data_IF_402924077049
#
_entry.id   IF_402924077049
#
_cell.length_a   1.000
_cell.length_b   1.000
_cell.length_c   1.000
_cell.angle_alpha   90.00
_cell.angle_beta   90.00
_cell.angle_gamma   90.00
#
_symmetry.space_group_name_H-M   'P 1'
#
loop_
_entity.id
_entity.type
_entity.pdbx_description
1 polymer ?
#
# COMPACT_ATOMS: atom_id res chain seq x y z
N UNK A 1 44.36 -8.61 -76.22
CA UNK A 1 43.34 -8.05 -74.96
C UNK A 1 42.00 -8.20 -75.49
N UNK A 2 41.65 -9.36 -74.46
CA UNK A 2 39.69 -9.45 -74.20
C UNK A 2 39.91 -10.20 -73.56
N UNK A 3 39.10 -9.57 -71.75
CA UNK A 3 39.23 -10.45 -71.16
C UNK A 3 37.77 -10.99 -70.70
N UNK A 4 37.50 -12.42 -70.91
CA UNK A 4 36.39 -13.41 -70.48
C UNK A 4 36.08 -13.30 -68.88
N UNK A 5 35.13 -12.78 -68.66
CA UNK A 5 34.60 -12.89 -66.96
C UNK A 5 33.43 -14.04 -66.88
N UNK A 6 33.95 -15.34 -66.58
CA UNK A 6 33.70 -15.77 -65.79
C UNK A 6 32.29 -15.77 -64.97
N UNK A 7 31.15 -15.76 -64.92
CA UNK A 7 29.82 -16.14 -63.98
C UNK A 7 30.11 -17.14 -63.52
N UNK A 8 30.59 -17.38 -61.97
CA UNK A 8 30.19 -18.28 -61.11
C UNK A 8 28.43 -17.78 -60.46
N UNK A 9 27.61 -19.04 -60.87
CA UNK A 9 26.60 -18.91 -59.68
C UNK A 9 26.31 -19.20 -58.49
N UNK A 10 26.46 -18.48 -57.45
CA UNK A 10 26.16 -18.67 -56.44
C UNK A 10 24.93 -19.56 -55.83
N UNK A 11 24.60 -20.53 -55.26
CA UNK A 11 23.45 -20.78 -55.20
C UNK A 11 22.92 -20.98 -53.34
N UNK A 12 22.60 -19.55 -53.07
CA UNK A 12 22.20 -18.94 -51.84
C UNK A 12 20.89 -20.26 -51.51
N UNK A 13 21.57 -20.92 -50.29
CA UNK A 13 20.38 -21.85 -49.65
C UNK A 13 20.03 -20.76 -48.33
N UNK A 14 19.23 -20.43 -48.07
CA UNK A 14 18.61 -19.74 -47.27
C UNK A 14 17.61 -21.26 -45.97
N UNK A 15 18.59 -21.62 -45.53
CA UNK A 15 18.26 -22.10 -44.45
C UNK A 15 17.54 -21.18 -42.98
N UNK A 16 16.30 -21.29 -43.40
CA UNK A 16 15.31 -20.72 -42.76
C UNK A 16 15.10 -21.48 -40.91
N UNK A 17 15.80 -21.31 -40.59
CA UNK A 17 16.07 -21.75 -38.58
C UNK A 17 14.54 -21.30 -37.84
N UNK A 18 13.51 -22.37 -38.62
CA UNK A 18 12.35 -21.87 -37.22
C UNK A 18 12.82 -22.31 -36.06
N UNK A 19 12.45 -21.61 -35.27
CA UNK A 19 12.96 -21.01 -33.36
C UNK A 19 11.81 -21.51 -33.18
N UNK A 20 11.19 -22.99 -32.75
CA UNK A 20 10.09 -23.44 -31.91
C UNK A 20 10.61 -22.95 -30.13
N UNK A 21 9.82 -21.95 -30.45
CA UNK A 21 9.93 -21.08 -28.86
C UNK A 21 8.62 -22.03 -28.77
N UNK A 22 9.81 -23.36 -28.05
CA UNK A 22 8.63 -24.18 -26.93
C UNK A 22 7.98 -22.96 -25.48
N UNK A 23 6.99 -22.67 -25.47
CA UNK A 23 6.59 -22.45 -24.07
C UNK A 23 6.94 -23.29 -23.56
N UNK A 24 7.87 -23.07 -22.30
CA UNK A 24 7.25 -24.20 -21.00
C UNK A 24 5.68 -23.85 -20.62
N UNK A 25 5.71 -25.51 -20.75
CA UNK A 25 3.98 -25.28 -20.02
C UNK A 25 4.21 -25.22 -18.29
N UNK A 26 4.38 -24.04 -18.15
CA UNK A 26 4.31 -23.54 -16.35
C UNK A 26 3.21 -22.75 -15.79
N UNK A 27 2.95 -23.40 -14.53
CA UNK A 27 1.81 -22.51 -14.17
C UNK A 27 1.79 -21.17 -14.31
N UNK A 28 0.90 -20.23 -14.54
CA UNK A 28 0.65 -18.89 -14.50
C UNK A 28 -0.22 -18.96 -13.29
N UNK A 29 0.24 -17.53 -12.69
CA UNK A 29 0.01 -16.65 -11.59
C UNK A 29 -0.12 -15.20 -11.80
N UNK A 30 -1.33 -15.00 -12.20
CA UNK A 30 -1.05 -12.63 -12.32
C UNK A 30 -2.39 -12.65 -10.91
N UNK A 31 -1.73 -11.56 -10.01
CA UNK A 31 -2.71 -10.40 -9.35
C UNK A 31 -2.85 -9.50 -10.32
N UNK A 32 -4.00 -8.91 -10.11
CA UNK A 32 -4.29 -7.20 -10.89
C UNK A 32 -4.93 -6.85 -9.94
N UNK A 33 -5.52 -5.00 -9.63
CA UNK A 33 -4.39 -4.33 -10.51
C UNK A 33 -3.16 -4.79 -9.53
N UNK A 34 -1.43 -4.46 -10.36
CA UNK A 34 -1.01 -4.17 -9.45
C UNK A 34 -0.49 -2.99 -8.22
N UNK A 35 -1.24 -2.37 -8.71
CA UNK A 35 -1.33 -1.00 -7.78
C UNK A 35 -2.78 -0.75 -7.20
N UNK A 36 -2.82 -0.43 -5.64
CA UNK A 36 -4.50 -0.14 -5.21
C UNK A 36 -3.87 1.23 -5.37
N UNK A 37 -5.15 1.63 -4.58
CA UNK A 37 -5.12 3.11 -4.26
C UNK A 37 -5.69 3.16 -2.98
N UNK A 38 -6.31 2.60 -2.50
CA UNK A 38 -6.37 2.46 -0.71
C UNK A 38 -6.39 1.18 0.05
N UNK A 39 -6.34 1.04 1.24
CA UNK A 39 -6.43 -0.31 1.87
C UNK A 39 -7.68 -0.73 1.81
N UNK A 40 -8.11 -2.00 1.74
CA UNK A 40 -9.19 -2.40 1.30
C UNK A 40 -9.84 -3.16 0.12
N UNK A 41 -9.09 -2.16 -1.15
CA UNK A 41 -9.42 -2.70 -2.25
C UNK A 41 -9.11 -3.66 -2.80
N UNK A 42 -9.49 -4.35 -3.75
CA UNK A 42 -9.56 -5.96 -3.76
C UNK A 42 -8.45 -6.11 -4.96
N UNK A 43 -7.64 -6.80 -5.08
CA UNK A 43 -7.08 -7.60 -6.18
C UNK A 43 -8.03 -8.88 -6.60
N UNK A 44 -7.56 -9.34 -7.93
CA UNK A 44 -8.06 -10.72 -8.55
C UNK A 44 -6.67 -11.21 -8.53
N UNK A 45 -7.01 -12.16 -8.00
CA UNK A 45 -5.75 -13.36 -8.09
C UNK A 45 -6.30 -14.69 -9.03
N UNK A 46 -5.39 -14.82 -10.16
CA UNK A 46 -5.86 -15.75 -10.81
C UNK A 46 -4.69 -16.80 -11.44
N UNK A 47 -4.71 -17.75 -11.38
CA UNK A 47 -3.94 -19.27 -11.95
C UNK A 47 -4.82 -20.30 -12.95
N UNK A 48 -3.65 -20.44 -14.15
CA UNK A 48 -3.98 -21.21 -14.69
C UNK A 48 -2.90 -22.70 -15.45
N UNK A 49 -3.11 -23.53 -15.77
CA UNK A 49 -1.95 -24.64 -15.74
C UNK A 49 -1.75 -25.62 -15.21
N UNK A 50 -2.21 -25.57 -13.90
CA UNK A 50 -1.90 -26.80 -12.60
C UNK A 50 -2.14 -28.16 -13.68
N UNK A 51 -1.19 -28.44 -13.57
CA UNK A 51 -1.33 -30.50 -14.24
C UNK A 51 -1.67 -31.34 -13.45
N UNK A 52 -1.75 -31.26 -12.04
CA UNK A 52 -2.75 -32.21 -11.16
C UNK A 52 -2.74 -32.02 -10.28
N UNK A 53 -4.00 -30.75 -9.90
CA UNK A 53 -4.38 -29.71 -8.94
C UNK A 53 -4.73 -31.00 -7.73
N UNK A 54 -4.06 -30.90 -6.47
CA UNK A 54 -4.60 -31.37 -5.47
C UNK A 54 -5.36 -30.45 -4.35
N UNK A 55 -6.23 -31.68 -3.33
CA UNK A 55 -7.34 -30.02 -2.61
C UNK A 55 -6.22 -29.49 -1.30
N UNK A 56 -4.83 -30.24 -1.03
CA UNK A 56 -4.36 -29.19 -0.26
C UNK A 56 -3.19 -28.25 -1.13
N UNK A 57 -3.33 -28.10 -2.37
CA UNK A 57 -2.42 -27.05 -3.31
C UNK A 57 -3.05 -25.37 -2.51
N UNK A 58 -1.88 -24.83 -2.34
CA UNK A 58 -1.89 -23.17 -1.82
C UNK A 58 -1.84 -22.17 -2.34
N UNK A 59 -1.92 -21.04 -2.04
CA UNK A 59 -1.37 -20.03 -2.46
C UNK A 59 -1.29 -19.29 -0.93
N UNK A 60 0.69 -19.10 -1.10
CA UNK A 60 0.81 -18.78 0.06
C UNK A 60 0.58 -16.67 -0.25
N UNK A 61 0.51 -15.86 1.10
CA UNK A 61 0.58 -14.33 0.78
C UNK A 61 1.93 -13.52 1.65
N UNK A 62 2.81 -13.14 0.80
CA UNK A 62 3.57 -12.46 1.00
C UNK A 62 4.10 -10.97 0.88
N UNK A 63 4.61 -10.53 2.54
CA UNK A 63 4.60 -9.24 2.27
C UNK A 63 6.09 -9.01 3.06
N UNK A 64 6.89 -8.27 3.02
CA UNK A 64 7.48 -8.06 1.60
C UNK A 64 7.66 -9.20 0.70
N UNK A 65 7.92 -9.39 -0.59
CA UNK A 65 8.56 -10.05 -1.73
C UNK A 65 9.30 -10.67 -1.54
N UNK A 66 10.23 -10.12 -1.00
CA UNK A 66 11.77 -10.89 -0.59
C UNK A 66 11.86 -12.15 0.43
N UNK A 67 10.39 -11.88 1.13
CA UNK A 67 10.12 -13.19 2.05
C UNK A 67 10.88 -14.62 1.80
N UNK A 68 11.29 -15.19 2.56
CA UNK A 68 11.45 -17.25 2.31
C UNK A 68 10.40 -17.42 1.92
N UNK A 69 10.10 -18.72 1.05
CA UNK A 69 9.23 -19.12 1.20
C UNK A 69 7.98 -20.16 1.86
N UNK A 70 9.03 -20.17 3.35
CA UNK A 70 8.04 -20.72 4.74
C UNK A 70 7.76 -19.54 5.84
N UNK A 71 8.20 -17.96 5.14
CA UNK A 71 7.77 -16.83 5.79
C UNK A 71 6.28 -16.02 5.23
N UNK A 72 5.42 -16.90 4.87
CA UNK A 72 4.39 -16.53 4.22
C UNK A 72 3.58 -15.60 5.35
N UNK A 73 2.68 -14.58 5.13
CA UNK A 73 1.99 -13.88 6.22
C UNK A 73 0.18 -14.52 6.40
N UNK A 74 0.54 -15.27 4.99
CA UNK A 74 -1.47 -15.91 5.18
C UNK A 74 -1.08 -16.87 3.93
N UNK A 75 -2.08 -17.82 3.73
CA UNK A 75 -2.31 -18.39 3.09
C UNK A 75 -3.43 -18.94 2.71
N UNK A 76 -4.27 -19.41 1.50
CA UNK A 76 -4.94 -20.03 0.41
C UNK A 76 -5.11 -20.95 0.31
N UNK A 77 -6.08 -22.27 0.56
CA UNK A 77 -6.03 -23.35 -0.59
C UNK A 77 -6.90 -22.90 -1.80
N UNK A 78 -6.03 -23.51 -2.59
CA UNK A 78 -6.56 -23.59 -4.18
C UNK A 78 -8.25 -24.04 -4.27
N UNK A 79 -8.80 -25.08 -3.05
CA UNK A 79 -9.82 -25.68 -3.42
C UNK A 79 -10.44 -25.04 -2.92
N UNK A 80 -10.74 -24.04 -2.43
CA UNK A 80 -11.80 -22.55 -1.82
C UNK A 80 -12.20 -22.26 -2.94
N UNK A 81 -11.83 -22.55 -4.24
CA UNK A 81 -12.31 -22.16 -5.27
C UNK A 81 -13.26 -23.12 -6.32
N UNK A 82 -14.66 -22.99 -6.54
CA UNK A 82 -15.38 -24.05 -7.73
C UNK A 82 -14.61 -24.64 -8.61
N UNK A 83 -13.97 -24.04 -9.09
CA UNK A 83 -12.94 -24.64 -10.20
C UNK A 83 -11.50 -25.04 -10.51
N UNK A 84 -11.35 -25.34 -9.07
CA UNK A 84 -9.59 -25.87 -8.92
C UNK A 84 -9.60 -26.77 -9.46
N UNK A 85 -9.92 -27.97 -9.19
CA UNK A 85 -9.93 -28.93 -9.95
C UNK A 85 -9.78 -29.24 -11.40
N UNK A 86 -9.81 -27.80 -12.42
CA UNK A 86 -9.08 -27.73 -14.22
C UNK A 86 -8.28 -27.55 -14.09
N UNK A 87 -7.51 -26.76 -12.83
CA UNK A 87 -6.18 -26.69 -12.43
C UNK A 87 -5.87 -25.03 -12.49
N UNK A 88 -7.54 -24.39 -12.90
CA UNK A 88 -7.33 -23.09 -13.43
C UNK A 88 -8.67 -22.56 -12.35
N UNK A 89 -8.21 -20.70 -11.80
CA UNK A 89 -9.33 -20.72 -11.04
C UNK A 89 -8.87 -19.00 -10.85
N UNK A 90 -10.15 -18.01 -10.28
CA UNK A 90 -9.77 -16.78 -10.12
C UNK A 90 -10.46 -16.57 -8.80
N UNK A 91 -10.03 -15.45 -7.83
CA UNK A 91 -10.19 -15.27 -6.52
C UNK A 91 -10.10 -14.03 -5.89
N UNK A 92 -10.92 -13.56 -5.57
CA UNK A 92 -11.05 -11.91 -5.21
C UNK A 92 -10.54 -11.89 -3.76
N UNK A 93 -9.16 -10.75 -3.44
CA UNK A 93 -8.96 -10.39 -2.51
C UNK A 93 -8.76 -9.12 -1.82
N UNK A 94 -9.28 -8.60 -0.31
CA UNK A 94 -9.01 -7.50 0.11
C UNK A 94 -7.54 -7.50 0.69
N UNK A 95 -6.83 -6.37 0.40
CA UNK A 95 -5.60 -6.30 0.67
C UNK A 95 -5.62 -5.21 1.29
N UNK A 96 -5.01 -5.06 2.68
CA UNK A 96 -4.88 -4.32 3.60
C UNK A 96 -3.39 -3.44 3.14
N UNK A 97 -3.14 -2.13 3.46
CA UNK A 97 -1.73 -1.52 3.50
C UNK A 97 -0.46 -1.95 4.48
N UNK A 98 -0.01 -2.97 4.53
CA UNK A 98 1.36 -3.33 5.66
C UNK A 98 2.21 -2.85 5.07
N UNK A 99 2.29 -1.63 4.93
CA UNK A 99 3.64 -0.96 5.12
C UNK A 99 4.71 -1.29 3.57
N UNK A 100 4.44 -2.35 2.75
CA UNK A 100 4.97 -3.02 1.89
C UNK A 100 4.66 -3.77 0.91
N UNK A 101 5.44 -4.15 -0.33
CA UNK A 101 4.40 -4.74 -1.11
C UNK A 101 4.07 -6.46 -1.22
N UNK A 102 3.18 -6.93 -1.72
CA UNK A 102 2.17 -8.21 -1.98
C UNK A 102 3.33 -9.11 -2.82
N UNK A 103 3.67 -10.41 -2.70
CA UNK A 103 3.68 -11.15 -3.63
C UNK A 103 3.07 -12.61 -3.38
N UNK A 104 2.74 -13.01 -4.17
CA UNK A 104 1.49 -14.33 -4.00
C UNK A 104 2.49 -15.55 -4.88
N UNK A 105 2.51 -16.89 -4.11
CA UNK A 105 3.10 -18.16 -4.47
C UNK A 105 2.03 -19.45 -4.40
N UNK A 106 2.21 -20.10 -4.90
CA UNK A 106 1.29 -21.26 -5.35
C UNK A 106 2.46 -22.64 -5.30
N UNK A 107 2.04 -23.00 -4.53
CA UNK A 107 2.95 -24.67 -4.11
C UNK A 107 1.86 -25.66 -4.03
N UNK A 108 2.42 -26.67 -4.67
CA UNK A 108 1.61 -27.96 -4.75
C UNK A 108 2.12 -28.78 -3.03
N UNK A 109 1.12 -29.41 -3.06
CA UNK A 109 0.97 -30.15 -1.42
C UNK A 109 0.50 -31.24 -1.73
N UNK A 110 0.97 -32.51 -1.72
CA UNK A 110 -0.02 -33.57 -1.71
C UNK A 110 0.53 -34.40 -0.21
N UNK A 111 0.48 -35.66 0.07
CA UNK A 111 0.56 -36.01 1.17
C UNK A 111 1.50 -37.25 1.51
N UNK A 112 2.94 -37.03 0.67
CA UNK A 112 3.91 -37.67 0.15
C UNK A 112 4.90 -36.92 1.82
N UNK A 113 4.63 -35.60 1.59
CA UNK A 113 5.59 -34.71 2.50
C UNK A 113 5.10 -35.26 4.10
N UNK A 114 5.92 -35.70 4.92
CA UNK A 114 5.78 -36.46 6.68
C UNK A 114 6.41 -35.26 7.37
N UNK A 115 7.15 -33.86 6.81
CA UNK A 115 7.38 -32.94 7.15
C UNK A 115 6.36 -31.84 6.96
N UNK A 116 5.49 -31.76 8.17
CA UNK A 116 4.81 -30.92 8.83
C UNK A 116 5.38 -29.96 9.85
N UNK A 117 6.20 -28.19 9.09
CA UNK A 117 5.86 -27.66 10.28
C UNK A 117 4.75 -27.45 11.12
N UNK A 118 4.62 -27.83 12.16
CA UNK A 118 4.14 -28.44 13.28
C UNK A 118 4.08 -26.57 14.18
N UNK A 119 2.65 -25.85 14.01
CA UNK A 119 2.69 -24.75 14.50
C UNK A 119 2.66 -25.09 16.22
N UNK A 120 2.89 -24.04 17.28
CA UNK A 120 2.90 -24.82 18.84
C UNK A 120 1.68 -25.38 19.38
N UNK A 121 0.57 -24.63 18.59
CA UNK A 121 -0.88 -25.55 18.65
C UNK A 121 -1.31 -27.25 18.18
N UNK A 122 -0.12 -27.57 17.56
CA UNK A 122 -0.45 -28.68 16.72
C UNK A 122 -1.09 -28.45 14.92
N UNK A 123 -1.44 -27.28 14.76
CA UNK A 123 -1.76 -27.18 13.59
C UNK A 123 -0.82 -27.43 12.53
N UNK A 124 -1.36 -27.98 11.07
CA UNK A 124 -0.23 -28.48 10.35
C UNK A 124 0.03 -26.93 9.26
N UNK A 125 1.17 -26.74 9.15
CA UNK A 125 1.42 -25.73 8.44
C UNK A 125 1.47 -26.00 7.03
N UNK A 126 1.09 -25.88 5.99
CA UNK A 126 1.42 -26.23 4.21
C UNK A 126 2.89 -25.65 3.83
N UNK A 127 3.08 -27.17 3.49
CA UNK A 127 4.31 -27.29 2.77
C UNK A 127 4.76 -26.32 2.04
N UNK A 128 5.95 -25.71 1.62
CA UNK A 128 6.53 -25.13 0.71
C UNK A 128 7.39 -25.42 -0.17
N UNK A 129 7.41 -27.48 -0.20
CA UNK A 129 8.76 -28.05 -0.68
C UNK A 129 8.65 -27.73 -2.26
N UNK A 130 7.11 -27.78 -3.08
CA UNK A 130 6.79 -27.90 -4.10
C UNK A 130 6.25 -26.22 -4.89
N UNK A 131 7.15 -25.70 -5.01
CA UNK A 131 6.94 -24.44 -5.52
C UNK A 131 6.61 -23.86 -7.03
N UNK A 132 5.45 -23.94 -7.68
CA UNK A 132 4.89 -23.72 -8.36
C UNK A 132 4.87 -22.69 -9.70
N UNK A 133 4.20 -21.32 -9.11
CA UNK A 133 4.20 -20.17 -9.53
C UNK A 133 4.56 -19.16 -8.82
N UNK A 134 4.48 -17.84 -9.24
CA UNK A 134 5.00 -17.14 -8.48
C UNK A 134 4.33 -15.35 -9.17
N UNK A 135 3.70 -14.60 -8.58
CA UNK A 135 2.97 -13.66 -9.51
C UNK A 135 3.77 -12.42 -9.31
N UNK A 136 3.83 -11.14 -10.31
CA UNK A 136 4.32 -9.62 -9.74
C UNK A 136 3.77 -9.30 -8.47
N UNK A 137 4.05 -8.32 -8.27
CA UNK A 137 4.32 -7.93 -7.02
C UNK A 137 3.47 -6.99 -7.20
N UNK A 138 2.53 -6.59 -5.98
CA UNK A 138 1.23 -6.06 -5.92
C UNK A 138 1.39 -4.39 -5.24
N UNK A 139 1.34 -3.39 -5.55
CA UNK A 139 1.72 -2.28 -3.87
C UNK A 139 0.21 -1.46 -4.07
N UNK A 140 0.83 -0.34 -3.04
CA UNK A 140 -0.18 0.66 -2.97
C UNK A 140 0.33 1.70 -3.26
N UNK A 141 -0.42 2.73 -3.77
CA UNK A 141 -0.03 4.19 -4.25
C UNK A 141 0.99 4.65 -3.55
N UNK A 142 0.73 4.63 -2.02
CA UNK A 142 1.46 5.46 -0.54
C UNK A 142 1.27 4.20 0.21
N UNK A 143 2.64 3.99 0.34
CA UNK A 143 2.79 2.82 1.31
C UNK A 143 2.64 3.84 2.62
N UNK A 144 2.82 5.13 2.72
CA UNK A 144 3.00 5.93 3.82
C UNK A 144 1.36 6.39 4.16
N UNK A 145 0.30 5.68 3.71
CA UNK A 145 -0.87 6.08 4.11
C UNK A 145 -0.85 5.97 5.15
N UNK A 146 -1.45 6.81 6.41
CA UNK A 146 -2.03 6.58 7.83
C UNK A 146 -3.25 4.86 7.53
N UNK A 147 -2.49 4.36 8.75
CA UNK A 147 -3.57 2.59 8.95
C UNK A 147 -3.30 2.48 10.76
N UNK A 148 -4.02 1.57 10.64
CA UNK A 148 -4.46 1.16 11.87
C UNK A 148 -5.00 2.57 12.93
N UNK A 149 -5.60 2.97 12.88
CA UNK A 149 -6.43 4.22 13.39
C UNK A 149 -6.86 3.86 14.62
N UNK A 150 -6.33 4.33 16.05
CA UNK A 150 -6.68 3.72 17.45
C UNK A 150 -7.13 5.02 17.72
N UNK A 151 -8.55 5.28 18.83
CA UNK A 151 -8.81 6.55 19.72
C UNK A 151 -8.60 5.11 21.36
N UNK A 152 -7.75 6.57 22.20
CA UNK A 152 -7.71 6.15 23.55
C UNK A 152 -7.97 6.90 24.45
N UNK A 153 -8.63 7.09 25.80
CA UNK A 153 -8.86 8.12 26.79
C UNK A 153 -7.48 8.56 27.30
N UNK A 154 -6.89 9.75 27.54
CA UNK A 154 -6.20 9.68 28.41
C UNK A 154 -6.40 10.18 29.68
N UNK A 155 -5.93 10.44 30.46
CA UNK A 155 -6.20 10.87 32.39
C UNK A 155 -7.05 12.18 32.44
N UNK A 156 -6.94 12.90 31.41
CA UNK A 156 -7.52 14.05 31.58
C UNK A 156 -9.19 14.18 30.57
N UNK A 157 -9.96 14.36 31.02
CA UNK A 157 -11.54 14.00 30.98
C UNK A 157 -11.64 15.12 29.09
N UNK A 158 -11.18 15.98 29.14
CA UNK A 158 -10.66 16.92 27.91
C UNK A 158 -10.08 16.55 27.00
N UNK A 159 -9.75 15.41 27.01
CA UNK A 159 -8.06 14.99 26.11
C UNK A 159 -8.89 13.75 25.41
N UNK A 160 -8.50 13.36 23.91
CA UNK A 160 -8.49 12.28 23.59
C UNK A 160 -7.29 11.90 22.24
N UNK A 161 -6.49 10.44 22.76
CA UNK A 161 -5.46 10.14 21.92
C UNK A 161 -5.59 9.62 20.80
N UNK A 162 -5.18 10.01 19.64
CA UNK A 162 -5.50 9.64 18.19
C UNK A 162 -3.89 8.85 17.69
N UNK A 163 -4.47 7.32 17.58
CA UNK A 163 -2.93 6.81 17.16
C UNK A 163 -2.55 6.40 16.24
N UNK A 164 -1.94 6.08 15.23
CA UNK A 164 -2.50 5.70 13.45
C UNK A 164 -0.46 5.36 13.21
N UNK A 165 -0.02 4.50 12.14
CA UNK A 165 0.73 3.88 11.85
C UNK A 165 1.70 4.34 10.46
N UNK A 166 2.11 5.05 9.83
CA UNK A 166 2.60 4.91 8.39
C UNK A 166 3.92 4.20 8.61
N UNK A 167 4.78 3.77 7.30
CA UNK A 167 5.40 3.62 6.95
C UNK A 167 6.93 3.62 7.54
N UNK A 168 6.93 5.39 7.00
CA UNK A 168 8.52 6.08 7.53
C UNK A 168 8.13 7.06 8.70
N UNK A 169 9.17 7.26 9.26
CA UNK A 169 9.24 8.46 10.30
C UNK A 169 8.69 9.94 9.55
N UNK A 170 7.56 9.98 9.44
CA UNK A 170 7.07 11.30 8.94
C UNK A 170 6.57 12.23 10.05
N UNK A 171 6.81 13.25 9.94
CA UNK A 171 6.26 14.49 10.47
C UNK A 171 4.37 14.37 10.53
N UNK A 172 3.38 14.31 11.45
CA UNK A 172 2.70 13.50 11.79
C UNK A 172 1.57 14.35 12.24
N UNK A 173 0.51 15.15 12.42
CA UNK A 173 -0.22 16.13 12.74
C UNK A 173 -1.74 15.02 13.05
N UNK A 174 -2.93 15.48 13.71
CA UNK A 174 -4.51 15.85 13.80
C UNK A 174 -4.81 16.75 13.83
N UNK A 175 -5.69 16.98 12.66
CA UNK A 175 -6.86 18.12 12.48
C UNK A 175 -7.44 17.64 13.13
N UNK A 176 -8.62 18.94 14.01
CA UNK A 176 -9.57 18.20 14.15
C UNK A 176 -10.87 19.56 14.65
N UNK A 177 -12.02 18.97 15.14
CA UNK A 177 -12.76 20.18 15.13
C UNK A 177 -14.50 19.70 15.71
N UNK A 178 -15.15 20.68 15.88
CA UNK A 178 -16.74 20.44 16.05
C UNK A 178 -17.42 19.73 14.58
N UNK A 179 -16.87 20.66 13.48
CA UNK A 179 -17.85 20.53 11.76
C UNK A 179 -17.14 19.61 10.95
N UNK A 180 -17.59 18.90 10.08
CA UNK A 180 -16.64 18.03 9.27
C UNK A 180 -15.87 19.21 8.09
N UNK A 181 -16.21 20.13 8.15
CA UNK A 181 -15.26 20.97 7.25
C UNK A 181 -14.37 22.22 8.44
N UNK A 182 -14.68 22.42 9.38
CA UNK A 182 -14.33 23.13 10.58
C UNK A 182 -13.01 22.45 11.21
N UNK A 183 -12.05 21.82 10.79
CA UNK A 183 -11.36 21.14 12.06
C UNK A 183 -10.16 22.22 11.99
N UNK A 184 -10.66 23.19 12.77
CA UNK A 184 -9.97 24.19 13.14
C UNK A 184 -8.75 24.32 14.10
N UNK A 185 -8.55 23.11 15.10
CA UNK A 185 -7.48 22.94 15.95
C UNK A 185 -6.54 21.66 15.49
N UNK A 186 -5.44 21.80 15.83
CA UNK A 186 -4.19 21.28 15.23
C UNK A 186 -3.36 20.54 16.09
N UNK A 187 -3.37 18.78 16.79
CA UNK A 187 -2.50 18.44 16.86
C UNK A 187 -1.14 17.68 16.64
N UNK A 188 -0.18 17.89 17.27
CA UNK A 188 1.28 17.62 16.41
C UNK A 188 1.45 15.89 16.96
N UNK A 189 1.91 15.23 16.36
CA UNK A 189 1.67 13.52 16.71
C UNK A 189 3.52 13.51 17.28
N UNK A 190 3.44 12.57 17.93
CA UNK A 190 4.83 12.41 18.44
C UNK A 190 5.38 10.64 17.97
N UNK A 191 6.21 10.17 17.19
CA UNK A 191 6.30 9.63 16.36
C UNK A 191 7.45 8.74 17.02
N UNK A 192 6.94 7.32 16.91
CA UNK A 192 8.00 5.89 18.00
C UNK A 192 8.01 4.84 16.97
N UNK A 193 8.67 4.16 17.49
CA UNK A 193 8.96 2.94 16.38
C UNK A 193 9.47 1.58 17.38
N UNK A 194 9.79 0.60 17.19
CA UNK A 194 10.72 -0.62 17.67
C UNK A 194 10.91 -1.22 16.36
N UNK A 195 12.07 -2.11 17.07
CA UNK A 195 13.80 -2.76 16.31
C UNK A 195 13.03 -4.38 16.59
N UNK A 196 13.82 -5.30 15.87
CA UNK A 196 13.64 -6.39 16.01
C UNK A 196 14.48 -6.89 17.59
N UNK A 197 15.59 -6.00 17.82
CA UNK A 197 16.29 -5.93 18.63
C UNK A 197 15.78 -6.18 20.06
N UNK A 198 14.98 -4.91 20.22
CA UNK A 198 13.82 -4.20 21.15
C UNK A 198 12.46 -6.10 21.51
N UNK A 199 12.56 -7.08 20.68
CA UNK A 199 12.01 -8.27 21.01
C UNK A 199 12.77 -9.10 21.93
N UNK A 200 11.84 -8.89 23.26
CA UNK A 200 12.73 -10.51 24.20
C UNK A 200 13.08 -11.39 23.46
N UNK A 201 11.73 -12.44 23.22
CA UNK A 201 12.05 -13.85 22.69
C UNK A 201 11.15 -14.16 21.62
N UNK A 202 11.79 -15.32 20.99
CA UNK A 202 11.58 -16.04 19.73
C UNK A 202 10.14 -16.27 20.11
N UNK A 203 9.28 -16.06 18.72
CA UNK A 203 9.55 -15.89 17.38
C UNK A 203 9.81 -14.66 16.97
N UNK A 204 9.52 -13.80 17.84
CA UNK A 204 9.29 -12.46 17.91
C UNK A 204 10.71 -11.57 17.39
N UNK A 205 11.67 -11.73 18.05
CA UNK A 205 13.21 -11.10 17.62
C UNK A 205 13.71 -12.06 16.83
N UNK A 206 13.25 -13.09 16.37
CA UNK A 206 13.76 -13.47 14.97
C UNK A 206 13.05 -13.02 13.62
N UNK A 207 13.83 -13.49 12.20
CA UNK A 207 13.22 -13.72 10.82
C UNK A 207 11.82 -14.11 10.91
N UNK A 208 11.33 -15.07 11.29
CA UNK A 208 10.13 -15.83 11.37
C UNK A 208 8.75 -15.04 11.85
N UNK A 209 8.89 -14.30 12.99
CA UNK A 209 8.36 -13.38 13.69
C UNK A 209 8.31 -11.58 14.03
N UNK A 210 9.32 -11.82 12.74
CA UNK A 210 9.47 -10.14 13.26
C UNK A 210 9.19 -9.40 11.49
N UNK A 211 8.34 -8.43 11.90
CA UNK A 211 7.88 -7.79 10.71
C UNK A 211 8.42 -6.34 11.64
N UNK A 212 8.79 -5.46 10.39
CA UNK A 212 8.89 -3.86 10.48
C UNK A 212 7.62 -3.39 11.36
N UNK A 213 7.30 -2.48 11.63
CA UNK A 213 5.78 -1.92 12.51
C UNK A 213 5.57 -0.21 11.54
N UNK A 214 6.70 -0.28 10.70
CA UNK A 214 6.73 1.24 10.71
C UNK A 214 6.73 2.36 11.53
N UNK A 215 5.85 3.40 11.52
CA UNK A 215 6.05 4.14 13.15
C UNK A 215 4.73 4.98 13.07
N UNK A 216 4.90 4.56 14.70
CA UNK A 216 3.34 4.56 15.46
C UNK A 216 3.33 6.00 15.81
N UNK A 217 2.47 6.95 15.50
CA UNK A 217 2.34 8.70 15.88
C UNK A 217 1.30 8.59 16.62
N UNK A 218 1.66 9.54 17.54
CA UNK A 218 0.36 9.48 18.73
C UNK A 218 0.40 11.21 18.86
N UNK A 219 -0.80 11.18 18.77
CA UNK A 219 -1.59 12.87 18.84
C UNK A 219 -2.54 12.81 19.99
N UNK A 220 -1.81 13.92 20.68
CA UNK A 220 -3.87 14.25 22.02
C UNK A 220 -4.09 15.48 21.45
N UNK A 221 -5.44 15.16 20.98
CA UNK A 221 -6.78 16.68 21.03
C UNK A 221 -7.14 17.03 22.39
N UNK A 222 -7.09 17.77 22.47
CA UNK A 222 -7.38 18.75 23.81
C UNK A 222 -7.96 19.37 23.74
N UNK A 223 -8.66 19.98 25.04
CA UNK A 223 -9.86 21.17 25.07
C UNK A 223 -11.04 20.71 24.63
N UNK A 224 -11.01 19.07 24.99
CA UNK A 224 -12.05 19.01 24.35
C UNK A 224 -13.45 18.88 24.94
N UNK A 225 -15.08 19.35 24.66
CA UNK A 225 -16.17 19.71 25.58
C UNK A 225 -16.65 18.34 25.17
N UNK A 226 -17.10 17.94 27.03
CA UNK A 226 -17.70 16.55 26.86
C UNK A 226 -19.35 16.78 26.49
N UNK A 227 -19.24 15.31 25.88
CA UNK A 227 -20.22 14.71 25.12
C UNK A 227 -21.09 15.56 23.90
N UNK A 228 -20.02 16.25 23.49
CA UNK A 228 -19.86 16.60 21.96
C UNK A 228 -19.14 15.18 21.38
N UNK A 229 -19.63 15.88 19.38
CA UNK A 229 -19.12 14.59 18.21
C UNK A 229 -18.04 15.65 17.99
N UNK A 230 -16.23 14.95 18.06
CA UNK A 230 -15.61 15.80 17.40
C UNK A 230 -15.05 14.96 15.53
N UNK A 231 -14.95 15.58 15.24
CA UNK A 231 -14.61 14.79 13.66
C UNK A 231 -13.10 15.45 13.39
N UNK A 232 -12.19 14.58 13.08
CA UNK A 232 -10.63 14.36 12.71
C UNK A 232 -10.19 13.91 12.05
N UNK A 233 -9.03 14.04 11.28
CA UNK A 233 -7.80 13.79 10.13
C UNK A 233 -6.49 14.10 10.62
N UNK A 234 -6.01 12.70 10.14
CA UNK A 234 -4.91 12.86 10.11
C UNK A 234 -4.00 13.23 9.16
N UNK A 235 -2.59 13.65 9.26
CA UNK A 235 -1.90 14.17 8.07
C UNK A 235 -0.54 13.78 8.54
N UNK A 236 0.04 13.13 7.27
CA UNK A 236 1.23 12.45 7.56
C UNK A 236 2.27 13.33 6.36
N UNK A 237 3.08 14.22 6.55
CA UNK A 237 4.31 15.04 5.65
C UNK A 237 5.76 14.35 5.56
N UNK A 238 5.63 14.07 3.78
CA UNK A 238 7.55 13.62 3.85
C UNK A 238 7.78 15.25 3.96
N UNK A 239 8.94 15.48 4.74
CA UNK A 239 9.81 16.45 4.68
C UNK A 239 10.23 16.79 3.89
N UNK A 240 10.86 16.94 2.45
CA UNK A 240 11.34 17.19 1.13
C UNK A 240 12.08 18.23 1.98
N UNK A 241 13.55 18.04 2.50
CA UNK A 241 14.37 19.19 3.08
C UNK A 241 13.65 20.44 2.53
N UNK A 242 13.57 21.63 3.34
CA UNK A 242 13.56 22.90 3.28
C UNK A 242 14.25 23.23 1.99
N UNK A 243 14.21 23.33 0.60
CA UNK A 243 14.68 24.27 -0.36
C UNK A 243 14.52 25.69 0.57
N UNK A 244 15.44 26.26 1.08
CA UNK A 244 15.92 27.66 1.99
C UNK A 244 14.89 28.56 1.04
N UNK A 245 13.99 29.00 1.36
CA UNK A 245 12.94 30.05 0.72
C UNK A 245 13.98 31.51 1.36
N UNK A 246 14.51 31.98 -0.09
CA UNK A 246 14.89 33.20 -0.04
C UNK A 246 14.10 34.37 0.04
N UNK A 247 14.35 35.16 1.52
CA UNK A 247 13.42 35.65 1.61
C UNK A 247 13.54 37.04 0.82
N UNK A 248 12.53 37.03 -0.72
CA UNK A 248 12.35 38.47 -1.13
C UNK A 248 11.60 39.85 -0.85
N UNK A 249 12.22 41.09 -0.17
CA UNK A 249 11.80 42.23 0.01
C UNK A 249 10.52 42.56 -0.25
N UNK A 250 9.67 42.63 0.30
CA UNK A 250 8.52 43.53 0.23
C UNK A 250 8.69 44.65 -0.61
N UNK A 251 8.83 44.87 -1.99
CA UNK A 251 8.55 46.26 -3.10
C UNK A 251 7.25 46.74 -2.20
N UNK A 252 7.49 48.16 -2.16
CA UNK A 252 5.80 49.17 -2.09
C UNK A 252 4.85 48.84 -2.97
N UNK A 253 3.70 48.79 -2.51
CA UNK A 253 2.32 49.05 -3.32
C UNK A 253 2.02 50.47 -3.40
N UNK A 254 1.75 50.83 -4.58
CA UNK A 254 1.48 52.28 -4.89
C UNK A 254 0.25 52.37 -4.62
N UNK A 255 -0.12 53.45 -3.79
CA UNK A 255 -1.89 54.22 -3.55
C UNK A 255 -2.35 54.27 -4.30
N UNK A 256 -3.37 53.91 -5.21
CA UNK A 256 -4.59 54.31 -6.08
C UNK A 256 -5.48 55.87 -5.61
N UNK A 257 -5.17 56.76 -6.06
CA UNK A 257 -6.18 57.60 -6.20
C UNK A 257 -7.57 57.48 -6.58
N UNK A 258 -8.82 58.48 -6.21
CA UNK A 258 -10.04 58.00 -6.27
C UNK A 258 -10.46 58.47 -7.66
N UNK A 259 -11.61 57.63 -8.49
CA UNK A 259 -12.25 57.86 -9.69
C UNK A 259 -12.69 59.45 -9.54
N UNK A 260 -13.55 59.84 -11.31
CA UNK A 260 -14.43 60.18 -12.07
C UNK A 260 -14.69 59.45 -12.91
N UNK A 261 -16.54 59.73 -13.27
CA UNK A 261 -17.02 58.55 -13.38
C UNK A 261 -17.56 59.01 -15.39
N UNK A 262 -17.22 57.71 -15.73
CA UNK A 262 -18.35 58.00 -17.18
C UNK A 262 -17.61 57.29 -18.26
N UNK A 263 -17.84 55.85 -18.88
CA UNK A 263 -17.68 55.18 -19.75
C UNK A 263 -17.97 53.92 -19.56
N UNK A 264 -18.99 53.22 -20.67
CA UNK A 264 -19.66 51.91 -20.71
C UNK A 264 -18.74 51.09 -20.64
N UNK A 265 -19.25 49.35 -20.13
CA UNK A 265 -18.61 48.65 -20.10
C UNK A 265 -19.02 47.98 -21.66
N UNK A 266 -18.23 47.22 -22.04
CA UNK A 266 -19.21 45.46 -22.85
C UNK A 266 -18.29 44.93 -21.94
N UNK A 267 -18.57 43.46 -22.26
CA UNK A 267 -18.54 42.01 -21.30
C UNK A 267 -17.70 41.17 -22.24
N UNK A 268 -16.92 40.45 -21.36
CA UNK A 268 -16.78 39.31 -21.55
C UNK A 268 -14.85 39.01 -21.70
N UNK A 269 -14.37 38.57 -20.11
CA UNK A 269 -12.72 38.34 -20.38
C UNK A 269 -12.95 37.08 -18.97
N UNK A 270 -12.99 36.26 -19.03
CA UNK A 270 -12.89 35.01 -17.36
C UNK A 270 -11.78 35.25 -16.86
N UNK A 271 -10.83 35.72 -15.81
CA UNK A 271 -9.64 35.85 -15.28
C UNK A 271 -9.45 34.28 -14.92
N UNK A 272 -8.10 33.51 -15.64
CA UNK A 272 -7.63 32.08 -15.32
C UNK A 272 -7.38 32.08 -14.12
N UNK A 273 -7.74 31.01 -13.48
CA UNK A 273 -7.12 30.77 -11.79
C UNK A 273 -5.58 30.21 -11.73
N UNK A 274 -4.96 30.66 -11.55
CA UNK A 274 -3.37 30.11 -10.97
C UNK A 274 -3.85 29.11 -10.09
N UNK A 275 -3.56 27.56 -10.52
CA UNK A 275 -3.76 25.97 -9.84
C UNK A 275 -2.57 26.14 -9.11
N UNK A 276 -2.26 26.14 -7.53
CA UNK A 276 -1.31 25.48 -6.89
C UNK A 276 -1.16 24.10 -6.70
N UNK A 277 -0.49 23.35 -7.56
CA UNK A 277 -1.24 21.68 -7.46
C UNK A 277 -0.29 21.14 -5.85
N UNK A 278 -0.70 21.56 -4.87
CA UNK A 278 -0.64 20.48 -3.63
C UNK A 278 -1.95 19.74 -4.22
N UNK A 279 -1.67 18.59 -4.70
CA UNK A 279 -2.55 17.49 -4.42
C UNK A 279 -2.99 17.07 -2.97
N UNK A 280 -4.24 17.63 -2.61
CA UNK A 280 -4.89 16.53 -1.49
C UNK A 280 -5.59 16.21 -2.33
N UNK A 281 -5.66 14.94 -1.59
CA UNK A 281 -5.62 13.02 -2.02
C UNK A 281 -6.99 12.83 -0.92
N UNK A 282 -8.34 12.22 -1.46
CA UNK A 282 -9.62 11.99 -0.31
C UNK A 282 -9.25 11.12 0.50
N UNK A 283 -8.85 11.74 1.44
CA UNK A 283 -8.94 11.09 2.73
C UNK A 283 -10.42 10.64 3.12
N UNK A 284 -10.35 9.78 4.11
CA UNK A 284 -11.70 9.46 5.23
C UNK A 284 -11.89 9.80 6.41
N UNK A 285 -12.51 11.07 6.45
CA UNK A 285 -12.74 11.75 7.67
C UNK A 285 -13.66 10.92 8.88
N UNK A 286 -12.96 10.84 9.90
CA UNK A 286 -13.34 9.93 11.34
C UNK A 286 -14.38 11.31 11.81
N UNK A 287 -14.93 10.41 12.95
CA UNK A 287 -15.58 11.27 13.85
C UNK A 287 -15.47 10.19 15.16
N UNK A 288 -15.34 11.06 16.10
CA UNK A 288 -16.19 10.39 17.88
C UNK A 288 -16.48 10.89 18.91
N UNK A 289 -17.35 10.51 19.75
CA UNK A 289 -18.05 10.92 21.36
C UNK A 289 -17.08 10.93 22.04
N UNK A 290 -16.82 11.90 22.81
CA UNK A 290 -16.14 12.24 24.09
C UNK A 290 -17.31 11.82 25.14
N UNK A 291 -17.41 10.65 25.63
CA UNK A 291 -17.78 9.69 26.98
C UNK A 291 -17.56 9.28 28.02
N UNK A 292 -17.06 9.94 29.15
CA UNK A 292 -16.58 9.35 30.22
C UNK A 292 -17.88 9.23 31.30
N UNK A 293 -17.97 7.84 31.44
CA UNK A 293 -18.83 7.72 32.79
C UNK A 293 -18.28 8.36 33.61
N UNK A 294 -18.96 9.12 34.69
CA UNK A 294 -18.30 8.97 36.14
C UNK A 294 -18.32 8.05 36.90
N UNK A 295 -17.20 7.41 37.12
CA UNK A 295 -17.11 6.70 38.18
C UNK A 295 -17.52 6.51 39.26
N UNK A 296 -18.56 5.68 39.68
CA UNK A 296 -19.11 5.54 41.24
C UNK A 296 -17.80 5.83 42.21
#
# INVERSE_FOLDING_TARGET
>A
MSFGIEQKRAFFVLVVSVLIIGFANGVKLEAFPKILNSSGDNITLRWEDISSPSGKDWVGIYSPPDSADDRFIGFIYLSSCPNWKKGSCSINLPLINLRSPYEFRIFHWDNSINARPVHGDRNPLPSTAHFLAKSQSVTFRNLNDPAQLHLAFTSNQDEMRVMFVTKDDLKSYVQYGLGEEGLDEVAEAVSITYKQSDMCDAPANTNLGWRDPGYIHDAVMQRLKPGKRYFYQEFAFLCIGEGKRKEGQHGNIPQSQPAEPGAKQPSGLRKGNSHNPASSWPYKRNSCQVTKSKGK
#
